data_IF_067482009214
#
_entry.id   IF_067482009214
#
_cell.length_a   1.000
_cell.length_b   1.000
_cell.length_c   1.000
_cell.angle_alpha   90.00
_cell.angle_beta   90.00
_cell.angle_gamma   90.00
#
_symmetry.space_group_name_H-M   'P 1'
#
loop_
_entity.id
_entity.type
_entity.pdbx_description
1 polymer ?
#
# COMPACT_ATOMS: atom_id res chain seq x y z
N UNK A 1 -49.14 11.14 7.94
CA UNK A 1 -47.70 11.16 7.02
C UNK A 1 -46.98 9.70 6.40
N UNK A 2 -47.31 9.73 5.27
CA UNK A 2 -47.14 7.77 4.57
C UNK A 2 -46.08 7.50 4.89
N UNK A 3 -46.49 6.09 5.57
CA UNK A 3 -45.19 4.89 5.40
C UNK A 3 -44.02 5.41 4.47
N UNK A 4 -44.45 5.30 3.38
CA UNK A 4 -43.75 5.68 2.07
C UNK A 4 -43.10 7.02 2.06
N UNK A 5 -43.93 8.33 2.25
CA UNK A 5 -43.48 9.32 2.96
C UNK A 5 -42.09 9.53 3.86
N UNK A 6 -42.53 8.34 5.16
CA UNK A 6 -40.59 8.28 5.91
C UNK A 6 -40.06 7.93 4.93
N UNK A 7 -40.09 6.64 4.44
CA UNK A 7 -39.01 5.62 3.89
C UNK A 7 -38.49 6.34 2.37
N UNK A 8 -38.93 6.90 1.74
CA UNK A 8 -38.31 7.97 1.03
C UNK A 8 -37.65 9.10 1.43
N UNK A 9 -37.98 9.84 2.45
CA UNK A 9 -37.05 10.75 3.34
C UNK A 9 -35.94 10.07 4.24
N UNK A 10 -35.92 8.77 4.34
CA UNK A 10 -34.95 8.43 4.98
C UNK A 10 -34.05 7.94 4.15
N UNK A 11 -34.52 7.69 2.81
CA UNK A 11 -33.22 6.63 1.97
C UNK A 11 -32.67 8.51 1.15
N UNK A 12 -33.47 9.32 1.31
CA UNK A 12 -33.06 11.02 0.62
C UNK A 12 -31.58 11.60 1.97
N UNK A 13 -32.39 11.21 3.25
CA UNK A 13 -31.80 11.87 3.85
C UNK A 13 -30.09 10.75 4.18
N UNK A 14 -30.39 9.46 3.91
CA UNK A 14 -29.28 8.80 3.77
C UNK A 14 -28.28 8.93 2.92
N UNK A 15 -28.97 9.43 1.35
CA UNK A 15 -28.37 9.46 0.44
C UNK A 15 -27.43 10.51 0.31
N UNK A 16 -27.71 11.81 1.05
CA UNK A 16 -27.62 13.07 1.53
C UNK A 16 -26.32 13.17 2.29
N UNK A 17 -26.84 11.94 3.39
CA UNK A 17 -25.55 12.14 4.56
C UNK A 17 -24.54 11.08 3.86
N UNK A 18 -24.88 10.13 3.23
CA UNK A 18 -23.64 9.38 2.15
C UNK A 18 -22.89 10.34 1.44
N UNK A 19 -23.81 11.68 1.07
CA UNK A 19 -23.39 12.35 -0.34
C UNK A 19 -22.21 13.72 0.74
N UNK A 20 -21.95 14.00 2.08
CA UNK A 20 -21.30 14.47 2.68
C UNK A 20 -20.38 14.36 3.63
N UNK A 21 -19.18 13.66 3.11
CA UNK A 21 -17.67 13.36 3.47
C UNK A 21 -16.93 14.04 3.02
N UNK A 22 -16.79 15.42 2.99
CA UNK A 22 -15.83 16.44 2.34
C UNK A 22 -14.43 15.79 2.43
N UNK A 23 -13.18 15.86 2.02
CA UNK A 23 -12.26 15.81 1.91
C UNK A 23 -11.75 16.14 3.12
N UNK A 24 -10.81 14.97 3.51
CA UNK A 24 -9.92 15.68 5.25
C UNK A 24 -8.59 16.07 4.82
N UNK A 25 -7.95 17.28 5.22
CA UNK A 25 -6.85 17.74 5.41
C UNK A 25 -5.95 17.06 6.31
N UNK A 26 -6.65 16.16 7.40
CA UNK A 26 -5.81 15.88 8.19
C UNK A 26 -5.45 14.28 7.83
N UNK A 27 -6.29 13.61 6.54
CA UNK A 27 -6.14 12.28 6.16
C UNK A 27 -5.23 13.23 4.72
N UNK A 28 -5.42 14.13 4.30
CA UNK A 28 -4.14 14.52 2.80
C UNK A 28 -2.79 14.40 3.91
N UNK A 29 -3.40 15.43 5.40
CA UNK A 29 -1.46 15.24 6.29
C UNK A 29 -1.01 13.57 5.97
N UNK A 30 -1.79 13.13 6.78
CA UNK A 30 -1.04 11.65 6.85
C UNK A 30 -0.61 11.00 5.62
N UNK A 31 -1.70 10.71 5.22
CA UNK A 31 -1.07 10.25 3.62
C UNK A 31 0.66 10.55 3.19
N UNK A 32 0.59 11.85 3.04
CA UNK A 32 1.43 13.11 2.60
C UNK A 32 3.23 12.65 3.69
N UNK A 33 2.57 12.29 4.85
CA UNK A 33 3.80 12.49 5.94
C UNK A 33 4.46 11.04 5.54
N UNK A 34 3.09 9.77 5.53
CA UNK A 34 3.46 8.40 4.85
C UNK A 34 4.21 8.02 3.34
N UNK A 35 3.68 8.61 2.93
CA UNK A 35 4.29 8.93 1.20
C UNK A 35 6.01 9.54 1.55
N UNK A 36 6.05 10.92 1.80
CA UNK A 36 7.33 11.35 2.19
C UNK A 36 8.09 10.40 2.62
N UNK A 37 7.54 9.85 4.10
CA UNK A 37 8.85 8.81 4.50
C UNK A 37 8.88 7.43 3.46
N UNK A 38 8.36 6.66 2.41
CA UNK A 38 8.50 5.85 1.57
C UNK A 38 9.51 6.38 0.77
N UNK A 39 8.96 7.40 0.21
CA UNK A 39 9.66 8.10 -0.61
C UNK A 39 11.37 8.25 -0.47
N UNK A 40 11.57 8.96 0.81
CA UNK A 40 12.69 9.07 1.87
C UNK A 40 13.30 7.55 1.51
N UNK A 41 12.68 6.58 2.06
CA UNK A 41 13.28 4.91 2.48
C UNK A 41 13.53 4.25 1.00
N UNK A 42 13.02 4.38 -0.15
CA UNK A 42 13.62 4.06 -1.39
C UNK A 42 14.78 4.68 -2.39
N UNK A 43 14.77 6.33 -2.13
CA UNK A 43 15.74 7.11 -2.20
C UNK A 43 16.78 6.75 -1.59
N UNK A 44 16.86 6.23 -0.71
CA UNK A 44 17.96 6.26 0.42
C UNK A 44 18.38 4.95 0.11
N UNK A 45 17.36 3.77 0.01
CA UNK A 45 17.83 2.32 -0.48
C UNK A 45 18.39 2.47 -1.45
N UNK A 46 18.23 3.14 -2.72
CA UNK A 46 18.95 3.30 -3.81
C UNK A 46 20.43 3.86 -4.08
N UNK A 47 20.38 5.02 -3.00
CA UNK A 47 21.60 6.17 -3.19
C UNK A 47 22.76 4.97 -2.73
N UNK A 48 22.21 4.05 -1.01
CA UNK A 48 23.08 3.63 -0.56
C UNK A 48 23.70 2.04 -1.50
N UNK A 49 22.91 1.88 -2.18
CA UNK A 49 23.36 0.15 -2.76
C UNK A 49 24.80 0.83 -3.84
N UNK A 50 23.85 1.71 -5.01
CA UNK A 50 24.31 2.18 -6.18
C UNK A 50 25.93 3.10 -5.48
N UNK A 51 26.13 4.14 -4.28
CA UNK A 51 27.46 4.37 -4.07
C UNK A 51 28.36 3.02 -3.09
N UNK A 52 27.09 2.10 -2.78
CA UNK A 52 28.63 0.87 -2.55
C UNK A 52 29.43 0.44 -3.31
N UNK A 53 30.86 0.09 -2.95
CA UNK A 53 31.49 -1.15 -3.69
C UNK A 53 31.77 -1.99 -2.86
N UNK A 54 31.04 -3.20 -3.05
CA UNK A 54 31.35 -4.16 -2.32
C UNK A 54 32.61 -4.95 -2.92
N UNK A 55 33.43 -5.53 -1.41
CA UNK A 55 34.65 -6.89 -2.39
C UNK A 55 33.80 -7.70 -2.48
N UNK A 56 34.45 -8.54 -3.57
CA UNK A 56 33.83 -10.21 -3.84
C UNK A 56 34.56 -10.99 -2.78
N UNK A 57 33.57 -10.93 -1.96
CA UNK A 57 34.01 -11.73 -0.40
C UNK A 57 32.47 -12.73 -0.52
N UNK A 58 33.07 -13.64 0.48
CA UNK A 58 31.79 -14.51 0.80
C UNK A 58 30.81 -13.57 1.88
N UNK A 59 31.57 -12.70 3.02
CA UNK A 59 30.61 -11.62 3.47
C UNK A 59 29.53 -10.87 3.18
N UNK A 60 29.92 -10.00 1.59
CA UNK A 60 29.27 -9.98 1.27
C UNK A 60 28.46 -10.15 0.12
N UNK A 61 28.58 -11.40 -0.22
CA UNK A 61 27.56 -11.98 -1.25
C UNK A 61 25.85 -11.39 -1.24
N UNK A 62 25.60 -11.59 -0.65
CA UNK A 62 24.19 -10.96 -0.53
C UNK A 62 23.99 -9.96 -0.48
N UNK A 63 24.45 -8.97 0.15
CA UNK A 63 24.69 -7.44 -0.05
C UNK A 63 25.01 -7.15 -1.87
N UNK A 64 25.73 -7.72 -2.81
CA UNK A 64 26.11 -7.92 -4.06
C UNK A 64 24.88 -8.22 -5.05
N UNK A 65 24.38 -9.76 -4.05
CA UNK A 65 23.27 -10.02 -5.32
C UNK A 65 22.06 -9.20 -5.00
N UNK A 66 21.90 -8.44 -3.85
CA UNK A 66 21.10 -7.15 -3.72
C UNK A 66 21.02 -6.45 -4.60
N UNK A 67 21.64 -5.78 -4.31
CA UNK A 67 22.57 -4.83 -5.44
C UNK A 67 22.09 -5.16 -6.77
N UNK A 68 22.67 -6.00 -7.01
CA UNK A 68 22.10 -6.74 -8.30
C UNK A 68 21.00 -6.78 -8.84
N UNK A 69 20.22 -7.46 -8.21
CA UNK A 69 18.51 -7.94 -8.17
C UNK A 69 17.53 -7.35 -7.61
N UNK A 70 17.93 -5.86 -7.25
CA UNK A 70 17.12 -5.51 -6.09
C UNK A 70 15.87 -4.88 -6.77
N UNK A 71 15.53 -4.98 -8.09
CA UNK A 71 14.54 -4.78 -8.63
C UNK A 71 13.39 -5.69 -8.80
N UNK A 72 14.33 -7.00 -8.74
CA UNK A 72 13.34 -8.14 -8.75
C UNK A 72 13.07 -8.83 -7.25
N UNK A 73 13.29 -7.97 -6.35
CA UNK A 73 12.52 -8.52 -5.27
C UNK A 73 11.33 -7.83 -4.98
N UNK A 74 10.46 -8.91 -4.64
CA UNK A 74 9.05 -8.72 -4.54
C UNK A 74 9.00 -7.46 -3.26
N UNK A 75 9.31 -7.27 -1.97
CA UNK A 75 9.41 -6.04 -0.81
C UNK A 75 10.01 -4.68 -1.82
N UNK A 76 9.92 -4.45 -2.88
CA UNK A 76 10.43 -3.38 -3.72
C UNK A 76 9.48 -2.79 -4.66
N UNK A 77 9.02 -4.21 -5.07
CA UNK A 77 7.28 -4.53 -5.66
C UNK A 77 6.34 -3.64 -5.25
N UNK A 78 6.17 -4.65 -3.80
CA UNK A 78 5.06 -3.80 -2.39
C UNK A 78 5.24 -2.36 -2.70
N UNK A 79 6.87 -1.49 -2.15
CA UNK A 79 6.62 -0.86 -1.78
C UNK A 79 6.62 0.37 -2.77
N UNK A 80 6.48 0.30 -4.15
CA UNK A 80 6.30 0.47 -5.36
C UNK A 80 5.04 1.12 -5.41
N UNK A 81 4.30 -0.49 -5.09
CA UNK A 81 2.73 -0.42 -5.35
C UNK A 81 1.96 0.32 -4.34
N UNK A 82 2.58 0.72 -2.57
CA UNK A 82 2.15 1.21 -1.63
C UNK A 82 1.96 3.10 -2.19
N UNK A 83 3.31 3.28 -2.50
CA UNK A 83 3.22 4.21 -3.36
C UNK A 83 2.43 4.60 -3.85
N UNK A 84 1.97 4.20 -4.92
CA UNK A 84 0.98 4.22 -5.69
C UNK A 84 -0.33 4.64 -5.07
N UNK A 85 -0.62 3.53 -4.07
CA UNK A 85 -1.90 3.82 -3.44
C UNK A 85 -2.09 4.92 -2.77
N UNK A 86 -1.04 5.67 -1.84
CA UNK A 86 -0.86 6.71 -0.84
C UNK A 86 -1.25 7.77 -1.77
N UNK A 87 -0.30 8.20 -2.97
CA UNK A 87 -0.92 8.99 -4.21
C UNK A 87 -1.82 8.96 -4.61
N UNK A 88 -2.62 7.94 -4.83
CA UNK A 88 -4.30 7.77 -5.81
C UNK A 88 -4.84 8.37 -3.79
N UNK A 89 -4.88 7.70 -2.98
CA UNK A 89 -5.39 8.17 -1.55
C UNK A 89 -5.24 9.71 -1.35
N UNK A 90 -4.36 10.75 -1.62
CA UNK A 90 -4.16 11.50 -1.35
C UNK A 90 -4.71 12.55 -2.47
N UNK A 91 -4.85 12.17 -3.85
CA UNK A 91 -5.24 12.69 -4.87
C UNK A 91 -7.04 12.62 -4.20
N UNK A 92 -7.37 11.28 -4.15
CA UNK A 92 -9.18 11.03 -3.62
C UNK A 92 -9.48 12.18 -2.89
N UNK A 93 -8.82 12.33 -1.54
CA UNK A 93 -8.80 13.37 -0.83
C UNK A 93 -8.51 14.74 -1.18
N UNK A 94 -7.87 15.30 -1.97
CA UNK A 94 -7.81 16.54 -2.33
C UNK A 94 -9.10 16.83 -3.64
N UNK A 95 -9.27 15.76 -4.54
CA UNK A 95 -10.55 16.46 -5.15
C UNK A 95 -12.28 15.75 -4.54
N UNK A 96 -12.09 15.33 -3.13
CA UNK A 96 -13.25 15.73 -2.07
C UNK A 96 -13.07 16.89 -1.44
N UNK A 97 -12.63 17.48 -1.23
CA UNK A 97 -11.98 18.76 -0.93
C UNK A 97 -12.29 19.78 -1.75
N UNK A 98 -11.74 19.58 -3.26
CA UNK A 98 -11.45 20.63 -4.41
C UNK A 98 -13.49 20.43 -4.89
N UNK A 99 -14.44 19.77 -4.75
CA UNK A 99 -15.84 18.96 -5.06
C UNK A 99 -15.78 18.81 -6.28
N UNK A 100 -14.74 18.32 -7.01
CA UNK A 100 -14.49 17.74 -8.06
C UNK A 100 -15.23 16.36 -8.36
N UNK A 101 -15.80 16.19 -8.48
CA UNK A 101 -17.06 14.99 -8.47
C UNK A 101 -16.42 14.32 -9.70
N UNK A 102 -16.24 14.69 -10.81
CA UNK A 102 -16.25 14.26 -11.99
C UNK A 102 -15.18 13.13 -11.73
N UNK A 103 -14.14 13.13 -11.48
CA UNK A 103 -12.92 12.95 -11.63
C UNK A 103 -12.91 12.27 -10.55
N UNK A 104 -12.84 12.58 -9.24
CA UNK A 104 -12.84 11.47 -7.75
C UNK A 104 -13.80 10.25 -7.96
N UNK A 105 -14.54 10.22 -8.82
CA UNK A 105 -15.61 9.06 -8.40
C UNK A 105 -14.71 7.89 -9.47
N UNK A 106 -13.71 8.83 -10.08
CA UNK A 106 -12.90 7.55 -11.05
C UNK A 106 -11.73 6.94 -9.64
N UNK A 107 -11.28 7.90 -9.40
CA UNK A 107 -9.79 7.76 -8.44
C UNK A 107 -10.02 6.92 -7.04
N UNK A 108 -11.60 6.59 -6.98
CA UNK A 108 -12.09 6.04 -5.45
C UNK A 108 -12.32 4.94 -6.35
N UNK A 109 -12.66 5.00 -7.45
CA UNK A 109 -13.06 3.13 -8.06
C UNK A 109 -11.39 2.36 -7.84
N UNK A 110 -10.53 2.92 -8.89
CA UNK A 110 -9.81 2.36 -8.51
C UNK A 110 -9.27 1.98 -7.40
N UNK A 111 -8.92 3.03 -6.43
CA UNK A 111 -8.25 3.16 -4.96
C UNK A 111 -9.22 1.62 -4.51
N UNK A 112 -10.52 1.73 -4.31
CA UNK A 112 -10.86 0.44 -3.75
C UNK A 112 -10.88 -0.98 -4.49
N UNK A 113 -10.60 -0.80 -6.23
CA UNK A 113 -10.20 -1.57 -6.45
C UNK A 113 -8.68 -2.51 -6.66
N UNK A 114 -7.87 -1.55 -6.42
CA UNK A 114 -6.09 -1.63 -6.55
C UNK A 114 -5.99 -1.90 -4.69
N UNK A 115 -6.45 -1.45 -3.51
CA UNK A 115 -6.57 -1.88 -1.90
C UNK A 115 -6.66 -3.18 -1.57
N UNK A 116 -7.88 -4.27 -2.02
CA UNK A 116 -7.79 -5.27 -1.75
C UNK A 116 -7.65 -6.60 -2.34
N UNK A 117 -6.99 -5.86 -3.36
CA UNK A 117 -6.59 -6.64 -4.97
C UNK A 117 -5.46 -6.92 -4.80
N UNK A 118 -4.57 -5.91 -4.49
CA UNK A 118 -3.22 -5.73 -4.62
C UNK A 118 -2.16 -5.54 -3.11
N UNK A 119 -2.85 -3.81 -2.82
CA UNK A 119 -2.21 -3.59 -2.06
C UNK A 119 -1.65 -4.15 -0.53
N UNK A 120 -3.26 -4.52 -0.06
CA UNK A 120 -3.35 -5.45 0.80
C UNK A 120 -2.94 -6.88 1.21
N UNK A 121 -3.00 -7.54 0.09
CA UNK A 121 -2.94 -9.13 0.09
C UNK A 121 -0.75 -9.24 0.26
N UNK A 122 -0.28 -8.25 -0.98
CA UNK A 122 1.21 -7.76 -1.51
C UNK A 122 1.41 -7.55 -0.16
N UNK A 123 1.64 -6.97 0.99
CA UNK A 123 2.30 -6.26 2.28
C UNK A 123 1.82 -7.38 2.86
N UNK A 124 0.95 -8.10 3.41
CA UNK A 124 0.80 -9.10 4.26
C UNK A 124 1.41 -10.16 3.86
N UNK A 125 1.63 -10.71 2.95
CA UNK A 125 2.93 -11.77 2.17
C UNK A 125 4.10 -11.44 2.50
N UNK A 126 4.48 -9.93 1.95
CA UNK A 126 5.86 -9.60 2.55
C UNK A 126 6.25 -9.59 4.25
N UNK A 127 5.42 -9.09 4.53
CA UNK A 127 5.51 -8.92 6.10
C UNK A 127 5.53 -9.92 6.47
N UNK A 128 4.05 -11.61 6.48
CA UNK A 128 4.09 -12.27 7.07
C UNK A 128 5.45 -13.27 6.86
N UNK A 129 6.23 -13.28 5.35
CA UNK A 129 6.87 -14.10 5.02
C UNK A 129 8.28 -13.66 5.78
N UNK A 130 8.28 -12.29 5.67
CA UNK A 130 10.05 -11.86 6.25
C UNK A 130 9.69 -12.47 7.49
N UNK A 131 8.82 -11.44 8.15
CA UNK A 131 8.96 -11.74 9.84
C UNK A 131 9.18 -13.40 10.35
N UNK A 132 8.12 -14.11 9.56
CA UNK A 132 8.31 -15.54 9.42
C UNK A 132 9.23 -16.25 10.02
N UNK A 133 10.44 -16.22 8.96
CA UNK A 133 11.59 -16.91 8.13
C UNK A 133 12.99 -16.09 8.91
N UNK A 134 12.69 -14.94 9.23
CA UNK A 134 13.16 -14.04 9.69
C UNK A 134 13.87 -14.02 11.74
N UNK A 135 11.96 -14.73 12.29
CA UNK A 135 12.63 -15.23 13.31
C UNK A 135 12.79 -16.95 13.47
N UNK A 136 12.84 -17.53 12.67
CA UNK A 136 12.99 -18.85 12.47
C UNK A 136 14.69 -19.02 12.78
N UNK A 137 15.07 -18.04 11.26
CA UNK A 137 16.91 -17.89 10.97
C UNK A 137 16.95 -17.05 10.09
N UNK A 138 17.29 -15.37 10.73
CA UNK A 138 17.60 -14.61 10.33
C UNK A 138 18.47 -14.75 9.32
N UNK A 139 19.52 -15.19 9.25
CA UNK A 139 20.43 -15.10 8.20
C UNK A 139 20.23 -16.10 6.91
N UNK A 140 18.91 -16.53 6.51
CA UNK A 140 18.47 -17.01 5.32
C UNK A 140 18.40 -15.48 4.59
N UNK A 141 18.18 -14.43 4.91
CA UNK A 141 16.84 -13.69 4.22
C UNK A 141 17.63 -12.20 4.97
N UNK A 142 17.94 -12.04 5.99
CA UNK A 142 18.73 -10.53 6.71
C UNK A 142 19.66 -11.02 6.97
N UNK A 143 20.66 -11.73 6.91
CA UNK A 143 22.29 -11.80 7.52
C UNK A 143 22.88 -10.83 8.89
N UNK A 144 23.23 -11.07 9.78
CA UNK A 144 23.78 -9.49 10.59
C UNK A 144 24.74 -8.93 9.51
N UNK A 145 25.48 -9.41 8.49
CA UNK A 145 26.54 -8.56 7.37
C UNK A 145 25.13 -7.58 6.69
N UNK A 146 24.45 -7.37 6.48
CA UNK A 146 23.34 -6.47 6.17
C UNK A 146 22.92 -5.63 7.25
N UNK A 147 23.44 -5.83 8.75
CA UNK A 147 22.86 -4.81 9.67
C UNK A 147 24.34 -3.36 9.78
N UNK A 148 25.29 -3.82 9.30
CA UNK A 148 26.31 -3.07 8.88
C UNK A 148 26.49 -2.06 8.26
N UNK A 149 25.19 -2.75 7.20
CA UNK A 149 25.05 -1.77 5.89
C UNK A 149 23.19 -0.46 6.19
N UNK A 150 22.22 -1.38 6.32
CA UNK A 150 21.58 -1.04 6.45
C UNK A 150 21.03 -0.89 7.96
N UNK A 151 20.89 0.73 8.05
CA UNK A 151 20.64 0.72 9.44
C UNK A 151 18.70 -0.06 10.12
N UNK A 152 18.51 -0.75 11.62
CA UNK A 152 17.77 -1.29 11.71
C UNK A 152 16.04 -0.61 11.12
N UNK A 153 15.88 0.53 11.19
CA UNK A 153 14.61 1.32 10.51
C UNK A 153 14.39 0.69 9.51
N UNK A 154 15.46 0.80 8.72
CA UNK A 154 15.57 0.35 7.31
C UNK A 154 14.32 -1.21 6.70
N UNK A 155 14.74 -2.08 7.73
CA UNK A 155 13.90 -3.45 8.27
C UNK A 155 12.90 -2.84 8.08
N UNK A 156 12.54 -2.05 9.50
CA UNK A 156 10.90 -1.96 9.84
C UNK A 156 10.27 -1.21 8.41
N UNK A 157 10.93 -0.28 8.30
CA UNK A 157 10.18 0.66 7.18
C UNK A 157 9.78 -0.55 5.95
N UNK A 158 10.44 -1.42 5.14
CA UNK A 158 10.40 -2.28 4.56
C UNK A 158 9.29 -3.39 4.34
N UNK A 159 9.56 -3.68 6.04
CA UNK A 159 8.74 -4.86 6.31
C UNK A 159 7.86 -5.24 7.59
N UNK A 160 7.69 -3.79 8.43
CA UNK A 160 6.61 -3.67 9.03
C UNK A 160 6.03 -2.80 9.11
N UNK A 161 6.60 -1.35 8.53
CA UNK A 161 5.22 0.15 8.66
C UNK A 161 4.72 0.04 7.02
N UNK A 162 4.72 -0.90 6.11
CA UNK A 162 3.74 -1.20 5.10
C UNK A 162 2.51 -1.25 5.65
N UNK A 163 2.40 -1.73 6.85
CA UNK A 163 0.81 -2.79 7.68
C UNK A 163 0.27 -1.32 7.74
N UNK A 164 1.08 -0.22 8.21
CA UNK A 164 -0.22 1.18 9.01
C UNK A 164 -1.06 1.59 7.63
N UNK A 165 -0.69 1.76 6.12
CA UNK A 165 -2.03 2.42 5.37
C UNK A 165 -2.98 1.33 5.37
N UNK A 166 -2.75 -0.11 5.49
CA UNK A 166 -3.63 -0.58 5.20
C UNK A 166 -4.40 -1.18 6.93
N UNK A 167 -4.43 -0.60 8.08
CA UNK A 167 -4.88 -0.15 8.98
C UNK A 167 -5.73 0.83 8.79
N UNK A 168 -4.88 2.21 8.44
CA UNK A 168 -6.09 3.19 8.05
C UNK A 168 -6.76 3.09 6.99
N UNK A 169 -6.41 2.36 5.88
CA UNK A 169 -7.19 2.23 4.50
C UNK A 169 -8.79 1.10 5.07
N UNK A 170 -8.68 0.08 5.89
CA UNK A 170 -9.17 -0.37 6.35
C UNK A 170 -10.36 0.08 7.41
N UNK A 171 -9.43 1.16 8.29
CA UNK A 171 -10.65 1.87 9.30
C UNK A 171 -11.41 2.43 8.47
N UNK A 172 -10.65 3.15 7.85
CA UNK A 172 -11.88 4.35 6.79
C UNK A 172 -12.41 3.86 6.03
N UNK A 173 -12.34 2.29 4.89
CA UNK A 173 -13.27 1.58 4.43
C UNK A 173 -14.78 1.20 5.28
N UNK A 174 -14.58 0.63 6.67
CA UNK A 174 -15.26 0.22 7.72
C UNK A 174 -16.73 1.37 7.83
N UNK A 175 -15.80 2.71 7.70
CA UNK A 175 -16.61 4.06 7.95
C UNK A 175 -17.51 4.49 6.78
N UNK A 176 -16.58 3.83 5.83
CA UNK A 176 -17.65 4.72 4.65
C UNK A 176 -18.61 3.18 3.61
N UNK A 177 -18.53 1.94 3.69
CA UNK A 177 -19.10 1.02 2.63
C UNK A 177 -20.18 0.20 3.32
N UNK A 178 -21.17 0.72 2.84
CA UNK A 178 -22.32 0.13 2.04
C UNK A 178 -21.86 -1.45 1.13
N UNK A 179 -22.63 -2.80 2.29
CA UNK A 179 -22.21 -4.53 2.07
C UNK A 179 -21.74 -4.50 -0.05
N UNK A 180 -22.19 -4.00 -0.65
CA UNK A 180 -23.21 -4.40 -2.34
C UNK A 180 -21.79 -4.20 -3.04
N UNK A 181 -20.74 -2.93 -2.89
CA UNK A 181 -19.98 -3.16 -4.22
C UNK A 181 -18.35 -3.85 -3.17
N UNK A 182 -18.64 -4.20 -2.68
CA UNK A 182 -17.16 -5.43 -1.83
C UNK A 182 -17.57 -6.76 -2.90
N UNK A 183 -18.56 -7.35 -3.15
CA UNK A 183 -19.29 -8.20 -3.89
C UNK A 183 -18.18 -8.41 -5.25
N UNK A 184 -18.39 -7.25 -6.08
CA UNK A 184 -17.93 -7.29 -7.40
C UNK A 184 -16.78 -7.36 -7.62
N UNK A 185 -15.76 -6.53 -6.86
CA UNK A 185 -14.64 -6.12 -6.27
C UNK A 185 -14.17 -7.64 -6.04
N UNK A 186 -14.36 -8.27 -4.99
CA UNK A 186 -13.99 -9.47 -4.94
C UNK A 186 -13.43 -10.64 -6.10
N UNK A 187 -14.57 -10.39 -7.06
CA UNK A 187 -13.95 -11.51 -7.90
C UNK A 187 -13.13 -10.66 -9.10
N UNK A 188 -13.38 -9.31 -9.67
CA UNK A 188 -12.00 -8.75 -9.95
C UNK A 188 -10.99 -8.82 -9.37
N UNK A 189 -10.57 -8.74 -8.22
CA UNK A 189 -9.63 -8.89 -7.38
C UNK A 189 -8.25 -9.92 -7.67
N UNK A 190 -9.79 -11.36 -7.87
CA UNK A 190 -8.54 -12.52 -8.18
C UNK A 190 -7.88 -12.51 -9.59
N UNK A 191 -8.84 -12.31 -10.30
CA UNK A 191 -8.16 -11.81 -11.73
C UNK A 191 -7.08 -10.51 -11.58
N UNK A 192 -6.92 -9.46 -10.95
CA UNK A 192 -6.04 -8.50 -11.03
C UNK A 192 -4.66 -8.83 -10.27
N UNK A 193 -5.03 -9.56 -9.29
CA UNK A 193 -3.57 -10.45 -8.39
C UNK A 193 -2.65 -11.49 -9.48
N UNK A 194 -3.61 -12.41 -10.13
CA UNK A 194 -2.90 -13.20 -10.97
C UNK A 194 -2.56 -12.56 -11.96
N UNK A 195 -2.97 -11.60 -12.44
CA UNK A 195 -1.77 -10.85 -13.51
C UNK A 195 -0.97 -10.00 -13.17
N UNK A 196 -1.20 -9.25 -11.86
CA UNK A 196 -0.02 -8.91 -11.20
C UNK A 196 1.23 -10.31 -10.91
N UNK A 197 1.03 -11.32 -10.67
CA UNK A 197 1.66 -12.52 -9.91
C UNK A 197 2.50 -13.08 -11.65
N UNK A 198 1.31 -12.90 -12.08
CA UNK A 198 2.04 -13.23 -14.09
C UNK A 198 2.90 -12.57 -14.50
N UNK A 199 2.57 -10.89 -14.66
CA UNK A 199 3.55 -9.90 -14.74
C UNK A 199 4.89 -9.71 -14.47
N UNK A 200 4.78 -10.34 -12.85
CA UNK A 200 5.91 -10.40 -11.86
C UNK A 200 6.72 -11.88 -12.22
N UNK A 201 5.89 -12.57 -12.75
CA UNK A 201 6.92 -14.24 -13.24
C UNK A 201 7.75 -13.84 -14.47
N UNK A 202 7.46 -12.84 -15.30
CA UNK A 202 8.07 -12.67 -16.72
C UNK A 202 9.02 -12.07 -16.75
N UNK A 203 9.42 -10.92 -15.64
CA UNK A 203 10.88 -10.52 -15.31
C UNK A 203 12.00 -11.04 -14.64
#
# INVERSE_FOLDING_TARGET
MSRVDSYNRNVQDQNVESKKKGGSLASILLYGVILGFYLFTIVYHSLKLNGANFPENPKYQLLIIIKKFSMFYFTIWNFILQIIFLLLAIVDEVLKLANISRIQSGIEKIRLSIFPSLVFPSALIVACIFWGIWHIDRELIFPKTIDEFYPPWMNHALHTFIIFPLIIEVISQFKYNNIQNVAITKKRAAAILILYCAIYQTL
#
